data_IF_849603414415
#
_entry.id   IF_849603414415
#
_cell.length_a   1.000
_cell.length_b   1.000
_cell.length_c   1.000
_cell.angle_alpha   90.00
_cell.angle_beta   90.00
_cell.angle_gamma   90.00
#
_symmetry.space_group_name_H-M   'P 1'
#
loop_
_entity.id
_entity.type
_entity.pdbx_description
1 polymer ?
#
# COMPACT_ATOMS: atom_id res chain seq x y z
N UNK A 1 12.18 8.07 -29.93
CA UNK A 1 11.98 8.78 -28.33
C UNK A 1 10.96 8.54 -27.98
N UNK A 2 9.76 9.24 -28.36
CA UNK A 2 8.42 9.19 -27.28
C UNK A 2 7.95 7.46 -27.00
N UNK A 3 8.25 6.49 -27.44
CA UNK A 3 8.23 5.58 -26.75
C UNK A 3 9.02 4.88 -25.42
N UNK A 4 10.54 5.38 -25.57
CA UNK A 4 11.39 5.27 -24.12
C UNK A 4 10.72 6.01 -23.26
N UNK A 5 10.08 7.17 -23.79
CA UNK A 5 9.29 7.93 -22.53
C UNK A 5 8.62 7.71 -22.15
N UNK A 6 7.35 6.78 -23.05
CA UNK A 6 6.34 6.09 -22.30
C UNK A 6 6.80 4.84 -21.30
N UNK A 7 7.69 4.30 -21.79
CA UNK A 7 8.13 2.92 -21.06
C UNK A 7 9.08 3.49 -19.63
N UNK A 8 9.56 4.38 -19.31
CA UNK A 8 10.45 5.08 -18.39
C UNK A 8 9.05 5.87 -17.38
N UNK A 9 8.32 5.98 -18.37
CA UNK A 9 6.90 6.94 -17.16
C UNK A 9 5.87 5.39 -16.59
N UNK A 10 5.84 4.66 -17.18
CA UNK A 10 5.03 3.80 -16.78
C UNK A 10 5.77 2.65 -15.70
N UNK A 11 6.94 2.82 -15.44
CA UNK A 11 8.51 2.25 -15.14
C UNK A 11 7.87 2.78 -13.47
N UNK A 12 8.18 4.44 -13.82
CA UNK A 12 8.61 5.04 -12.36
C UNK A 12 7.07 5.10 -11.54
N UNK A 13 5.87 5.33 -12.26
CA UNK A 13 4.23 5.15 -11.76
C UNK A 13 4.39 3.60 -11.12
N UNK A 14 4.98 2.61 -11.44
CA UNK A 14 4.73 1.57 -11.24
C UNK A 14 5.04 1.59 -9.76
N UNK A 15 6.62 1.94 -9.71
CA UNK A 15 7.49 1.92 -8.43
C UNK A 15 6.76 2.84 -7.57
N UNK A 16 6.26 4.36 -7.66
CA UNK A 16 5.17 4.95 -6.98
C UNK A 16 3.71 4.23 -6.79
N UNK A 17 3.36 3.55 -7.49
CA UNK A 17 2.79 2.51 -6.81
C UNK A 17 2.58 1.70 -5.66
N UNK A 18 3.67 0.88 -5.93
CA UNK A 18 4.12 0.02 -4.65
C UNK A 18 4.86 0.87 -3.86
N UNK A 19 5.49 1.61 -4.19
CA UNK A 19 5.71 2.58 -2.85
C UNK A 19 4.93 3.02 -1.64
N UNK A 20 3.63 3.85 -2.48
CA UNK A 20 2.38 4.25 -1.36
C UNK A 20 1.87 2.98 -0.54
N UNK A 21 1.64 2.27 -1.62
CA UNK A 21 1.00 0.58 -0.67
C UNK A 21 1.26 0.28 0.23
N UNK A 22 3.20 0.06 -0.14
CA UNK A 22 3.86 -0.31 1.29
C UNK A 22 3.73 0.83 2.74
N UNK A 23 3.74 2.09 2.04
CA UNK A 23 4.01 2.93 3.12
C UNK A 23 1.91 3.11 3.91
N UNK A 24 1.26 2.97 3.58
CA UNK A 24 0.49 2.55 3.66
C UNK A 24 -0.57 1.61 4.74
N UNK A 25 0.44 0.40 4.59
CA UNK A 25 0.09 -0.55 5.21
C UNK A 25 1.09 -0.47 6.04
N UNK A 26 2.21 -0.18 6.20
CA UNK A 26 3.32 0.26 7.25
C UNK A 26 2.59 0.95 8.16
N UNK A 27 1.70 2.17 8.04
CA UNK A 27 1.29 3.07 8.52
C UNK A 27 0.02 3.03 9.09
N UNK A 28 -0.89 1.64 8.78
CA UNK A 28 -1.69 0.97 9.17
C UNK A 28 -1.46 -0.03 10.60
N UNK A 29 -0.10 -0.28 10.38
CA UNK A 29 0.11 -1.37 11.53
C UNK A 29 0.09 -2.64 10.85
N UNK A 30 -0.37 -2.92 9.98
CA UNK A 30 -0.10 -4.25 9.40
C UNK A 30 0.94 -4.70 8.92
N UNK A 31 1.92 -3.66 8.74
CA UNK A 31 3.35 -4.29 8.38
C UNK A 31 3.48 -4.26 6.97
N UNK A 32 4.96 -3.44 6.54
CA UNK A 32 5.24 -3.56 5.08
C UNK A 32 4.95 -4.27 4.11
N UNK A 33 5.58 -6.07 4.39
CA UNK A 33 5.28 -6.94 3.63
C UNK A 33 3.66 -7.35 2.95
N UNK A 34 2.71 -6.47 4.19
CA UNK A 34 1.30 -7.00 3.36
C UNK A 34 0.80 -5.44 2.00
N UNK A 35 1.96 -4.65 1.59
CA UNK A 35 2.15 -3.85 0.48
C UNK A 35 2.00 -4.40 -0.36
N UNK A 36 2.81 -5.89 -0.58
CA UNK A 36 2.98 -6.39 -1.71
C UNK A 36 1.85 -7.10 -2.31
N UNK A 37 0.69 -7.29 -1.69
CA UNK A 37 -0.53 -8.08 -1.65
C UNK A 37 -1.28 -7.12 -3.04
N UNK A 38 -0.63 -5.99 -3.44
CA UNK A 38 -0.96 -5.01 -4.43
C UNK A 38 -1.21 -5.82 -5.56
N UNK A 39 0.26 -6.45 -6.15
CA UNK A 39 0.23 -7.22 -7.28
C UNK A 39 -0.89 -8.44 -7.26
N UNK A 40 -1.05 -8.40 -6.64
CA UNK A 40 -3.06 -9.08 -7.10
C UNK A 40 -3.91 -8.81 -6.47
N UNK A 41 -4.88 -8.71 -8.24
CA UNK A 41 -5.91 -7.85 -8.35
C UNK A 41 -7.05 -7.89 -7.36
N UNK A 42 -7.46 -9.37 -7.32
CA UNK A 42 -8.45 -9.88 -6.24
C UNK A 42 -7.69 -9.43 -4.34
N UNK A 43 -6.91 -9.76 -4.45
CA UNK A 43 -6.51 -9.14 -2.96
C UNK A 43 -6.47 -7.86 -2.67
N UNK A 44 -6.03 -7.33 -3.65
CA UNK A 44 -5.50 -5.60 -3.16
C UNK A 44 -6.98 -5.02 -3.34
N UNK A 45 -7.97 -5.62 -4.19
CA UNK A 45 -9.61 -4.76 -3.45
C UNK A 45 -9.91 -5.39 -1.95
N UNK A 46 -10.10 -6.91 -1.45
CA UNK A 46 -10.01 -6.98 -0.56
C UNK A 46 -9.14 -6.33 0.85
N UNK A 47 -8.15 -5.79 0.70
CA UNK A 47 -7.18 -5.00 1.09
C UNK A 47 -7.76 -3.59 1.63
N UNK A 48 -8.59 -2.99 0.03
CA UNK A 48 -8.75 -1.80 0.16
C UNK A 48 -9.99 -1.73 1.33
N UNK A 49 -10.98 -2.89 1.38
CA UNK A 49 -11.45 -3.23 1.94
C UNK A 49 -11.53 -3.61 3.66
N UNK A 50 -10.58 -3.99 3.73
CA UNK A 50 -9.55 -4.46 4.70
C UNK A 50 -9.46 -2.84 5.77
N UNK A 51 -8.74 -2.27 5.02
CA UNK A 51 -8.11 -0.89 5.04
C UNK A 51 -9.31 0.28 5.50
N UNK A 52 -10.58 -0.15 5.06
CA UNK A 52 -11.15 0.83 5.54
C UNK A 52 -12.12 0.57 6.25
N UNK A 53 -12.50 -1.00 6.73
CA UNK A 53 -13.43 -1.37 7.90
C UNK A 53 -12.35 -1.68 8.64
N UNK A 54 -11.49 -2.42 8.79
CA UNK A 54 -11.09 -3.06 9.88
C UNK A 54 -9.94 -1.86 11.23
N UNK A 55 -10.03 -2.21 12.41
CA UNK A 55 -9.56 -1.06 13.15
C UNK A 55 -7.71 -1.22 12.55
N UNK A 56 -7.49 -0.04 12.78
CA UNK A 56 -5.76 -0.26 12.05
C UNK A 56 -5.11 -0.27 13.40
N UNK A 57 -4.18 -1.60 13.70
CA UNK A 57 -3.33 -1.81 14.38
C UNK A 57 -2.35 -0.53 14.89
N UNK A 58 -1.97 0.41 14.50
CA UNK A 58 -1.50 1.59 14.68
C UNK A 58 -1.97 2.60 15.79
N UNK A 59 -3.46 2.58 15.13
CA UNK A 59 -4.41 3.50 16.34
C UNK A 59 -4.18 2.73 17.88
N UNK A 60 -4.26 1.39 17.96
CA UNK A 60 -4.39 0.80 19.45
C UNK A 60 -3.25 0.98 19.66
N UNK A 61 -1.69 1.45 19.51
CA UNK A 61 -0.68 1.33 20.42
C UNK A 61 -0.74 2.64 21.31
N UNK A 62 -1.62 3.70 20.90
CA UNK A 62 -1.50 5.04 21.51
C UNK A 62 -2.43 4.87 22.63
N UNK A 63 -3.17 4.12 22.79
CA UNK A 63 -4.56 4.33 23.76
C UNK A 63 -4.54 3.51 25.15
N UNK A 64 -2.75 3.29 24.93
CA UNK A 64 -2.60 2.11 26.60
C UNK A 64 -1.32 2.71 27.31
N UNK A 65 -1.21 4.32 26.85
CA UNK A 65 -0.40 4.89 27.45
C UNK A 65 -0.77 6.22 27.99
N UNK A 66 -2.34 5.77 28.50
CA UNK A 66 -2.95 7.20 29.12
C UNK A 66 -3.42 6.93 30.60
#
# INVERSE_FOLDING_TARGET
MGELIRYVLYAALTILYGFVWWKLFDKAGFGGIYGLTMYIPFINVLMLLVLAFADWPALHNNNVRV
#
